data_IF_420909908576
#
_entry.id   IF_420909908576
#
_cell.length_a   1.000
_cell.length_b   1.000
_cell.length_c   1.000
_cell.angle_alpha   90.00
_cell.angle_beta   90.00
_cell.angle_gamma   90.00
#
_symmetry.space_group_name_H-M   'P 1'
#
loop_
_entity.id
_entity.type
_entity.pdbx_description
1 polymer ?
#
# COMPACT_ATOMS: atom_id res chain seq x y z
N UNK A 1 39.28 13.05 13.45
CA UNK A 1 37.70 12.54 13.53
C UNK A 1 36.95 14.03 12.83
N UNK A 2 36.73 13.49 11.57
CA UNK A 2 35.26 13.90 10.69
C UNK A 2 34.15 14.24 11.86
N UNK A 3 33.80 15.28 12.23
CA UNK A 3 32.95 15.80 12.86
C UNK A 3 31.68 15.39 11.72
N UNK A 4 31.39 14.74 12.25
CA UNK A 4 29.56 14.32 11.13
C UNK A 4 28.61 15.06 11.93
N UNK A 5 27.98 15.88 11.61
CA UNK A 5 26.57 16.42 11.87
C UNK A 5 25.54 15.38 10.57
N UNK A 6 24.30 14.25 11.66
CA UNK A 6 23.71 14.00 10.59
C UNK A 6 22.77 15.16 10.75
N UNK A 7 21.77 15.23 9.36
CA UNK A 7 20.57 15.81 9.40
C UNK A 7 19.57 14.93 9.11
N UNK A 8 18.66 14.76 10.00
CA UNK A 8 17.16 13.85 9.87
C UNK A 8 16.13 14.24 10.11
N UNK A 9 15.08 14.18 8.93
CA UNK A 9 13.80 14.82 9.24
C UNK A 9 12.51 13.19 9.69
N UNK A 10 11.82 13.50 11.04
CA UNK A 10 11.45 13.20 11.75
C UNK A 10 9.96 12.60 11.23
N UNK A 11 9.10 12.28 10.96
CA UNK A 11 7.27 11.95 10.79
C UNK A 11 6.96 12.49 12.33
N UNK A 12 6.05 13.13 12.17
CA UNK A 12 5.66 13.72 13.28
C UNK A 12 4.45 14.69 13.26
N UNK A 13 3.23 14.11 13.56
CA UNK A 13 1.70 14.62 13.58
C UNK A 13 1.66 14.42 12.22
N UNK A 14 1.30 16.10 11.10
CA UNK A 14 0.94 16.42 9.79
C UNK A 14 2.16 16.77 9.08
N UNK A 15 3.29 16.76 9.54
CA UNK A 15 4.62 17.02 9.27
C UNK A 15 5.63 16.67 9.94
N UNK A 16 6.97 17.60 10.14
CA UNK A 16 8.30 16.89 10.31
C UNK A 16 8.46 17.27 11.42
N UNK A 17 9.88 16.84 12.37
CA UNK A 17 10.54 17.62 13.00
C UNK A 17 11.96 17.32 12.33
N UNK A 18 12.56 18.57 12.57
CA UNK A 18 14.39 18.90 12.26
C UNK A 18 15.00 18.40 13.10
N UNK A 19 15.89 17.49 12.95
CA UNK A 19 17.29 16.97 14.01
C UNK A 19 18.41 17.30 13.58
N UNK A 20 19.49 17.72 14.45
CA UNK A 20 20.49 17.77 14.10
C UNK A 20 21.63 16.69 14.95
N UNK A 21 22.43 15.85 14.84
CA UNK A 21 22.89 14.96 15.50
C UNK A 21 24.21 14.96 15.31
N UNK A 22 25.31 15.27 16.51
CA UNK A 22 26.69 15.70 16.45
C UNK A 22 27.17 14.38 16.64
N UNK A 23 27.79 13.48 15.88
CA UNK A 23 28.45 12.05 16.23
C UNK A 23 30.04 12.64 16.77
N UNK A 24 30.02 13.53 17.42
CA UNK A 24 31.27 13.65 18.67
C UNK A 24 30.11 13.55 20.07
N UNK A 25 28.91 13.93 20.58
CA UNK A 25 28.08 13.26 21.70
C UNK A 25 28.24 11.53 22.05
N UNK A 26 27.75 10.88 20.95
CA UNK A 26 27.80 9.71 20.76
C UNK A 26 27.52 8.70 19.72
N UNK A 27 27.91 7.36 19.77
CA UNK A 27 27.37 6.35 18.68
C UNK A 27 26.69 6.38 18.56
N UNK A 28 25.60 5.86 16.88
CA UNK A 28 24.59 5.57 16.59
C UNK A 28 24.38 5.00 15.25
N UNK A 29 23.27 4.39 15.03
CA UNK A 29 22.93 3.87 13.82
C UNK A 29 21.52 4.32 13.06
N UNK A 30 21.35 5.04 11.84
CA UNK A 30 19.95 5.34 11.37
C UNK A 30 19.41 4.20 10.93
N UNK A 31 18.63 3.54 11.13
CA UNK A 31 17.97 2.59 10.22
C UNK A 31 16.42 3.20 9.61
N UNK A 32 16.50 3.16 8.13
CA UNK A 32 15.86 3.61 7.14
C UNK A 32 14.59 2.37 6.70
N UNK A 33 13.21 2.64 6.63
CA UNK A 33 12.81 1.46 5.68
C UNK A 33 13.30 1.74 4.15
N UNK A 34 13.04 0.74 3.66
CA UNK A 34 13.72 1.06 1.90
C UNK A 34 12.17 1.27 1.39
N UNK A 35 12.04 2.81 1.01
CA UNK A 35 10.88 2.75 0.25
C UNK A 35 10.80 2.20 -1.23
N UNK A 36 9.26 1.40 -1.34
CA UNK A 36 9.10 1.76 -2.59
C UNK A 36 8.59 1.99 -3.31
N UNK A 37 8.75 2.77 -5.20
CA UNK A 37 7.85 3.72 -5.96
C UNK A 37 6.46 3.27 -5.52
N UNK A 38 5.71 4.23 -6.01
CA UNK A 38 4.34 4.38 -6.14
C UNK A 38 4.03 3.47 -7.12
N UNK A 39 3.29 2.90 -7.43
CA UNK A 39 2.57 1.65 -9.10
C UNK A 39 2.34 3.18 -10.05
N UNK A 40 2.86 2.91 -11.27
CA UNK A 40 2.88 3.57 -12.01
C UNK A 40 1.64 3.74 -12.59
N UNK A 41 0.86 2.42 -12.40
CA UNK A 41 -0.56 2.44 -13.74
C UNK A 41 -1.22 1.59 -12.22
N UNK A 42 -2.13 2.06 -11.63
CA UNK A 42 -3.39 1.31 -10.38
C UNK A 42 -3.63 0.39 -12.08
N UNK A 43 -4.45 0.62 -12.79
CA UNK A 43 -5.51 -0.24 -13.73
C UNK A 43 -4.38 -1.09 -14.37
N UNK A 44 -3.21 -1.18 -14.94
CA UNK A 44 -2.53 -2.24 -15.26
C UNK A 44 -2.39 -3.63 -14.20
N UNK A 45 -1.96 -2.81 -13.02
CA UNK A 45 -1.07 -3.67 -12.09
C UNK A 45 -2.11 -4.50 -11.37
N UNK A 46 -3.68 -3.44 -11.22
CA UNK A 46 -4.32 -4.09 -10.85
C UNK A 46 -4.75 -5.66 -11.43
N UNK A 47 -4.75 -5.38 -12.83
CA UNK A 47 -5.48 -6.11 -13.76
C UNK A 47 -4.35 -7.39 -13.97
N UNK A 48 -3.40 -7.05 -14.34
CA UNK A 48 -2.69 -7.89 -14.10
C UNK A 48 -2.31 -8.93 -12.95
N UNK A 49 -2.51 -8.32 -11.55
CA UNK A 49 -2.75 -9.39 -10.24
C UNK A 49 -3.54 -10.19 -10.35
N UNK A 50 -4.90 -10.08 -11.00
CA UNK A 50 -6.15 -10.52 -10.56
C UNK A 50 -6.58 -11.73 -12.17
N UNK A 51 -5.51 -11.75 -12.97
CA UNK A 51 -5.64 -12.27 -14.49
C UNK A 51 -4.52 -13.20 -13.92
N UNK A 52 -3.51 -13.06 -13.60
CA UNK A 52 -2.40 -13.96 -13.22
C UNK A 52 -2.29 -14.08 -11.34
N UNK A 53 -2.97 -14.75 -10.75
CA UNK A 53 -2.84 -14.73 -9.49
C UNK A 53 -2.25 -15.78 -9.19
N UNK A 54 -1.44 -15.96 -7.63
CA UNK A 54 -0.36 -16.84 -7.02
C UNK A 54 -1.21 -17.87 -7.13
N UNK A 55 -0.93 -19.21 -7.24
CA UNK A 55 -1.62 -20.23 -6.52
C UNK A 55 -3.50 -20.35 -6.49
N UNK A 56 -3.68 -19.77 -7.31
CA UNK A 56 -5.18 -20.41 -7.75
C UNK A 56 -5.91 -19.73 -9.35
N UNK A 57 -6.62 -19.79 -9.07
CA UNK A 57 -7.51 -19.45 -10.62
C UNK A 57 -7.33 -17.63 -10.42
N UNK A 58 -8.02 -17.22 -11.99
CA UNK A 58 -8.20 -15.95 -12.14
C UNK A 58 -9.29 -15.49 -11.44
N UNK A 59 -9.98 -14.22 -10.47
CA UNK A 59 -10.30 -13.78 -9.76
C UNK A 59 -11.93 -14.38 -11.04
N UNK A 60 -11.96 -13.73 -11.76
CA UNK A 60 -13.19 -13.87 -12.88
C UNK A 60 -13.28 -15.27 -13.02
N UNK A 61 -12.94 -16.55 -12.98
CA UNK A 61 -13.22 -17.80 -12.67
C UNK A 61 -13.30 -18.26 -11.46
N UNK A 62 -13.27 -17.76 -10.63
CA UNK A 62 -13.89 -17.72 -9.22
C UNK A 62 -14.95 -17.16 -8.95
N UNK A 63 -15.50 -15.86 -9.32
CA UNK A 63 -16.57 -14.82 -9.18
C UNK A 63 -17.48 -14.79 -10.42
N UNK A 64 -18.86 -14.92 -10.59
CA UNK A 64 -19.28 -14.96 -11.58
C UNK A 64 -19.79 -13.90 -10.93
N UNK A 65 -20.64 -13.12 -11.67
CA UNK A 65 -21.81 -11.89 -11.92
C UNK A 65 -23.33 -12.04 -10.88
N UNK A 66 -23.51 -13.49 -10.55
CA UNK A 66 -24.74 -14.40 -9.63
C UNK A 66 -24.61 -14.20 -8.38
N UNK A 67 -22.73 -14.30 -8.21
CA UNK A 67 -23.01 -14.50 -6.61
C UNK A 67 -22.98 -13.73 -5.46
N UNK A 68 -23.53 -14.01 -4.78
CA UNK A 68 -23.87 -13.38 -3.74
C UNK A 68 -22.37 -13.23 -2.68
N UNK A 69 -21.44 -11.76 -2.79
CA UNK A 69 -20.24 -12.17 -2.57
C UNK A 69 -20.35 -11.30 -1.06
N UNK A 70 -18.98 -11.56 -0.52
CA UNK A 70 -18.43 -10.32 0.57
C UNK A 70 -16.51 -10.02 0.51
N UNK A 71 -16.66 -9.16 0.35
CA UNK A 71 -15.11 -7.88 0.20
C UNK A 71 -14.79 -7.86 1.74
N UNK A 72 -14.10 -8.43 2.03
CA UNK A 72 -13.18 -8.10 3.28
C UNK A 72 -12.15 -7.32 3.21
N UNK A 73 -12.55 -6.23 4.16
CA UNK A 73 -11.56 -5.16 3.83
C UNK A 73 -10.76 -4.84 5.49
N UNK A 74 -9.32 -4.21 5.04
CA UNK A 74 -9.25 -3.18 6.27
C UNK A 74 -9.67 -2.34 6.82
N UNK A 75 -9.85 -1.81 8.11
CA UNK A 75 -10.41 -0.44 8.51
C UNK A 75 -9.79 0.73 8.27
N UNK A 76 -10.57 1.80 8.73
CA UNK A 76 -9.96 3.11 8.30
C UNK A 76 -8.68 3.44 8.76
N UNK A 77 -7.68 2.37 9.50
CA UNK A 77 -6.61 2.60 10.59
C UNK A 77 -5.41 2.06 9.65
N UNK A 78 -5.55 1.50 8.24
CA UNK A 78 -4.91 1.09 7.76
C UNK A 78 -4.76 2.03 5.94
N UNK A 79 -3.94 2.46 5.61
CA UNK A 79 -3.72 3.44 4.81
C UNK A 79 -3.80 2.42 2.87
N UNK A 80 -4.59 1.27 3.28
CA UNK A 80 -5.63 0.51 2.31
C UNK A 80 -6.20 1.67 1.03
N UNK A 81 -5.61 1.61 -0.41
CA UNK A 81 -6.19 2.34 -1.38
C UNK A 81 -7.75 1.41 -1.64
N UNK A 82 -8.63 1.12 -0.69
CA UNK A 82 -10.01 0.62 -0.69
C UNK A 82 -11.07 1.49 -2.06
N UNK A 83 -11.03 3.23 -2.37
CA UNK A 83 -11.50 3.46 -3.01
C UNK A 83 -11.27 3.25 -4.47
N UNK A 84 -9.95 2.50 -4.18
CA UNK A 84 -9.51 2.39 -5.89
C UNK A 84 -9.73 0.73 -5.67
N UNK A 85 -9.69 0.02 -5.28
CA UNK A 85 -9.47 -1.36 -4.63
C UNK A 85 -10.62 -2.18 -5.22
N UNK A 86 -12.04 -1.86 -4.02
CA UNK A 86 -12.65 -2.33 -4.11
C UNK A 86 -13.80 -1.98 -5.59
N UNK A 87 -13.94 -0.96 -6.02
CA UNK A 87 -14.89 -0.47 -7.35
C UNK A 87 -14.15 -1.51 -8.39
N UNK A 88 -12.76 -1.55 -8.35
CA UNK A 88 -11.65 -2.20 -9.18
C UNK A 88 -12.48 -3.77 -9.78
N UNK A 89 -12.38 -4.23 -7.96
CA UNK A 89 -12.84 -5.79 -7.92
C UNK A 89 -14.45 -5.87 -8.43
N UNK A 90 -15.07 -5.04 -8.61
CA UNK A 90 -16.78 -5.31 -8.69
C UNK A 90 -16.44 -5.04 -10.06
N UNK A 91 -15.98 -4.28 -10.74
CA UNK A 91 -16.26 -4.12 -12.21
C UNK A 91 -15.38 -5.16 -13.14
N UNK A 92 -14.05 -5.71 -12.48
CA UNK A 92 -13.60 -6.99 -13.11
C UNK A 92 -14.36 -8.00 -13.02
N UNK A 93 -15.16 -8.34 -11.79
CA UNK A 93 -16.17 -9.60 -11.57
C UNK A 93 -17.60 -9.09 -12.30
N UNK A 94 -17.41 -7.77 -13.05
CA UNK A 94 -19.37 -7.36 -13.17
C UNK A 94 -20.59 -7.52 -11.81
N UNK A 95 -19.83 -7.64 -11.07
CA UNK A 95 -20.97 -7.72 -9.87
C UNK A 95 -21.89 -6.44 -9.85
N UNK A 96 -23.27 -6.56 -8.91
CA UNK A 96 -24.07 -5.71 -9.37
C UNK A 96 -23.87 -5.18 -7.87
N UNK A 97 -24.46 -3.86 -7.42
CA UNK A 97 -24.57 -3.69 -6.06
C UNK A 97 -25.24 -4.12 -5.42
N UNK A 98 -26.22 -5.01 -5.57
CA UNK A 98 -27.35 -5.34 -4.98
C UNK A 98 -26.49 -7.18 -4.35
N UNK A 99 -25.27 -7.36 -4.86
CA UNK A 99 -24.75 -8.38 -4.99
C UNK A 99 -23.61 -8.68 -4.01
N UNK A 100 -23.15 -7.29 -3.58
CA UNK A 100 -21.66 -6.61 -2.86
C UNK A 100 -22.29 -6.23 -1.16
#
# INVERSE_FOLDING_TARGET
MNQGLDHIQLDYGRDSIEITLDRSIADWDIIEPRYSPALKSFSETFTASVTKPVGCRPLDELVVPSDDVVIVTADGTRPVPNRLIIPAIIDHCKLKSENV
#
